data_IF_578052694435
#
_entry.id   IF_578052694435
#
_cell.length_a   1.000
_cell.length_b   1.000
_cell.length_c   1.000
_cell.angle_alpha   90.00
_cell.angle_beta   90.00
_cell.angle_gamma   90.00
#
_symmetry.space_group_name_H-M   'P 1'
#
loop_
_entity.id
_entity.type
_entity.pdbx_description
1 polymer ?
#
# COMPACT_ATOMS: atom_id res chain seq x y z
N UNK A 1 -35.12 22.77 24.53
CA UNK A 1 -35.68 22.27 23.07
C UNK A 1 -35.21 21.20 22.71
N UNK A 2 -35.74 20.02 22.51
CA UNK A 2 -35.03 18.48 23.28
C UNK A 2 -35.01 17.87 21.19
N UNK A 3 -33.98 17.57 21.03
CA UNK A 3 -33.93 17.33 19.33
C UNK A 3 -34.24 15.84 19.56
N UNK A 4 -34.79 15.50 18.98
CA UNK A 4 -35.11 13.78 18.64
C UNK A 4 -34.29 12.82 17.85
N UNK A 5 -32.84 12.52 18.17
CA UNK A 5 -31.71 11.91 17.55
C UNK A 5 -32.95 10.79 17.39
N UNK A 6 -33.05 11.09 15.17
CA UNK A 6 -33.32 9.89 14.87
C UNK A 6 -32.10 8.96 14.13
N UNK A 7 -32.12 8.08 14.81
CA UNK A 7 -31.23 7.07 14.79
C UNK A 7 -31.67 5.98 13.10
N UNK A 8 -30.63 7.09 11.95
CA UNK A 8 -30.91 6.28 11.07
C UNK A 8 -29.94 5.40 10.43
N UNK A 9 -31.09 4.30 11.14
CA UNK A 9 -30.57 2.86 11.05
C UNK A 9 -30.23 2.58 9.56
N UNK A 10 -28.95 1.90 9.02
CA UNK A 10 -28.69 1.67 7.31
C UNK A 10 -29.95 0.69 7.16
N UNK A 11 -30.33 0.87 5.76
CA UNK A 11 -30.86 -0.38 5.17
C UNK A 11 -30.25 -1.57 5.17
N UNK A 12 -30.86 -2.61 5.44
CA UNK A 12 -30.26 -3.82 5.45
C UNK A 12 -30.57 -4.54 4.15
N UNK A 13 -29.24 -4.97 3.57
CA UNK A 13 -29.00 -5.52 1.89
C UNK A 13 -30.19 -6.72 1.87
N UNK A 14 -30.90 -7.04 0.98
CA UNK A 14 -31.71 -8.35 0.86
C UNK A 14 -30.96 -9.31 0.96
N UNK A 15 -31.59 -10.54 1.97
CA UNK A 15 -30.74 -12.04 2.48
C UNK A 15 -30.17 -13.00 1.46
N UNK A 16 -31.28 -12.55 0.00
CA UNK A 16 -31.06 -13.14 -1.06
C UNK A 16 -29.66 -13.11 -1.81
N UNK A 17 -29.35 -11.89 -1.74
CA UNK A 17 -27.92 -11.55 -2.11
C UNK A 17 -26.98 -12.23 -1.92
N UNK A 18 -26.99 -12.67 -0.47
CA UNK A 18 -25.73 -13.85 -0.18
C UNK A 18 -25.44 -15.16 -0.82
N UNK A 19 -24.92 -15.55 -1.59
CA UNK A 19 -24.73 -16.92 -2.32
C UNK A 19 -23.50 -17.72 -1.58
N UNK A 20 -23.55 -18.82 -1.64
CA UNK A 20 -22.41 -19.31 -1.10
C UNK A 20 -21.16 -19.73 -2.07
N UNK A 21 -22.29 -19.74 -3.38
CA UNK A 21 -21.26 -20.34 -4.93
C UNK A 21 -20.27 -18.84 -5.04
N UNK A 22 -20.44 -17.91 -4.40
CA UNK A 22 -19.72 -17.12 -4.72
C UNK A 22 -18.21 -16.87 -4.02
N UNK A 23 -18.19 -17.70 -2.95
CA UNK A 23 -17.59 -17.86 -1.76
C UNK A 23 -16.58 -18.81 -2.69
N UNK A 24 -15.01 -18.99 -2.56
CA UNK A 24 -14.30 -20.39 -3.04
C UNK A 24 -14.18 -21.17 -2.25
N UNK A 25 -13.87 -20.13 -0.42
CA UNK A 25 -13.12 -21.00 0.27
C UNK A 25 -14.98 -21.60 1.22
N UNK A 26 -15.91 -21.12 0.98
CA UNK A 26 -17.01 -21.63 1.55
C UNK A 26 -17.78 -23.33 0.54
N UNK A 27 -17.29 -22.98 -0.78
CA UNK A 27 -17.53 -23.96 -1.56
C UNK A 27 -16.60 -25.12 -1.31
N UNK A 28 -15.39 -24.86 -0.96
CA UNK A 28 -14.68 -25.51 -0.60
C UNK A 28 -14.85 -26.72 0.11
N UNK A 29 -15.28 -26.02 1.81
CA UNK A 29 -15.69 -26.30 2.84
C UNK A 29 -16.79 -27.14 2.76
N UNK A 30 -17.99 -26.42 1.71
CA UNK A 30 -19.43 -27.55 1.39
C UNK A 30 -18.66 -28.61 1.26
N UNK A 31 -17.74 -28.74 0.38
CA UNK A 31 -17.36 -29.87 -0.58
C UNK A 31 -17.00 -31.43 0.53
N UNK A 32 -15.98 -30.70 1.21
CA UNK A 32 -15.31 -31.71 2.21
C UNK A 32 -15.49 -31.86 3.01
N UNK A 33 -17.09 -31.22 3.97
CA UNK A 33 -18.34 -31.84 4.76
C UNK A 33 -19.17 -32.85 3.62
N UNK A 34 -19.38 -32.77 2.94
CA UNK A 34 -20.23 -33.09 1.87
C UNK A 34 -19.74 -34.77 1.40
N UNK A 35 -18.28 -34.97 1.57
CA UNK A 35 -17.06 -35.91 1.24
C UNK A 35 -18.00 -36.43 2.83
N UNK A 36 -17.38 -36.27 4.15
CA UNK A 36 -18.01 -37.14 4.78
C UNK A 36 -19.63 -37.53 4.98
N UNK A 37 -20.22 -36.77 4.23
CA UNK A 37 -22.21 -37.21 4.63
C UNK A 37 -22.27 -36.14 5.61
N UNK A 38 -21.50 -34.88 5.32
CA UNK A 38 -22.30 -33.64 6.31
C UNK A 38 -22.90 -32.73 5.53
N UNK A 39 -23.91 -31.58 6.21
CA UNK A 39 -23.81 -30.05 5.29
C UNK A 39 -23.94 -29.37 6.94
N UNK A 40 -23.37 -28.02 6.29
CA UNK A 40 -23.32 -27.04 7.13
C UNK A 40 -24.44 -26.15 6.86
N UNK A 41 -25.78 -26.03 7.72
CA UNK A 41 -26.91 -25.16 7.49
C UNK A 41 -26.18 -23.30 7.96
N UNK A 42 -25.64 -23.51 8.33
CA UNK A 42 -24.59 -21.63 8.39
C UNK A 42 -23.94 -21.23 7.62
N UNK A 43 -23.24 -22.06 6.23
CA UNK A 43 -22.63 -21.44 5.51
C UNK A 43 -23.62 -20.66 4.75
N UNK A 44 -24.39 -20.06 4.65
CA UNK A 44 -24.85 -19.07 3.64
C UNK A 44 -24.70 -17.53 5.03
N UNK A 45 -24.81 -17.63 6.67
CA UNK A 45 -24.24 -16.43 7.09
C UNK A 45 -23.09 -16.05 7.66
N UNK A 46 -21.77 -17.25 6.69
CA UNK A 46 -20.71 -17.01 7.19
C UNK A 46 -20.51 -16.00 5.57
N UNK A 47 -21.29 -15.93 4.70
CA UNK A 47 -21.01 -15.15 3.26
C UNK A 47 -20.83 -13.92 3.26
N UNK A 48 -21.42 -12.76 4.23
CA UNK A 48 -21.01 -11.74 4.66
C UNK A 48 -19.71 -11.42 5.04
N UNK A 49 -19.31 -12.32 5.81
CA UNK A 49 -17.74 -12.12 6.26
C UNK A 49 -16.92 -12.38 5.90
N UNK A 50 -16.82 -13.39 4.45
CA UNK A 50 -16.01 -13.58 3.23
C UNK A 50 -15.90 -12.90 2.24
N UNK A 51 -17.20 -12.18 1.87
CA UNK A 51 -17.31 -11.40 0.82
C UNK A 51 -16.60 -9.85 1.12
N UNK A 52 -16.31 -9.12 2.31
CA UNK A 52 -15.71 -8.28 3.01
C UNK A 52 -14.47 -8.79 3.02
N UNK A 53 -13.54 -9.82 3.45
CA UNK A 53 -12.37 -10.55 3.53
C UNK A 53 -12.02 -10.52 1.83
N UNK A 54 -12.50 -11.38 0.77
CA UNK A 54 -12.37 -11.43 -0.24
C UNK A 54 -12.29 -10.04 -1.31
N UNK A 55 -12.70 -9.01 -0.83
CA UNK A 55 -12.71 -7.99 -1.73
C UNK A 55 -11.23 -7.17 -1.47
N UNK A 56 -9.75 -7.26 -0.85
CA UNK A 56 -9.06 -7.04 -0.48
C UNK A 56 -8.02 -8.47 -1.25
N UNK A 57 -7.41 -8.62 -2.45
CA UNK A 57 -6.29 -9.27 -2.78
C UNK A 57 -5.39 -9.32 -1.92
N UNK A 58 -4.51 -9.89 -1.03
CA UNK A 58 -3.29 -10.25 -0.50
C UNK A 58 -2.28 -9.41 -0.68
N UNK A 59 -2.43 -10.26 -2.46
CA UNK A 59 -1.17 -8.71 -3.23
C UNK A 59 -1.70 -8.06 -3.48
N UNK A 60 -3.06 -7.73 -3.86
CA UNK A 60 -3.43 -5.84 -3.59
C UNK A 60 -2.80 -5.48 -2.19
N UNK A 61 -3.40 -6.06 -1.45
CA UNK A 61 -3.14 -5.02 -0.09
C UNK A 61 -1.76 -4.96 0.42
N UNK A 62 -0.87 -5.72 -0.33
CA UNK A 62 0.86 -5.92 -0.32
C UNK A 62 1.52 -4.56 -1.32
N UNK A 63 0.45 -4.59 -2.04
CA UNK A 63 1.34 -3.61 -3.16
C UNK A 63 0.61 -2.27 -2.76
N UNK A 64 -0.71 -2.11 -2.73
CA UNK A 64 -1.06 -1.02 -1.71
C UNK A 64 -0.18 -0.40 -0.69
N UNK A 65 0.38 -1.70 -0.04
CA UNK A 65 0.81 -1.19 1.02
C UNK A 65 2.83 -0.86 0.95
N UNK A 66 3.14 -1.53 -0.04
CA UNK A 66 4.65 -1.22 -0.09
C UNK A 66 4.40 0.17 -1.24
N UNK A 67 3.59 0.06 -1.96
CA UNK A 67 3.59 1.39 -2.88
C UNK A 67 3.09 2.70 -2.51
N UNK A 68 2.77 2.57 -1.24
CA UNK A 68 1.89 3.83 -0.22
C UNK A 68 2.94 4.46 0.13
N UNK A 69 3.09 5.79 -0.36
CA UNK A 69 3.76 7.15 -0.42
C UNK A 69 5.19 7.47 -1.23
N UNK A 70 5.44 5.86 -2.04
CA UNK A 70 6.05 5.78 -3.03
C UNK A 70 6.58 7.08 -4.05
N UNK A 71 5.42 7.12 -4.37
CA UNK A 71 4.86 8.37 -5.49
C UNK A 71 4.99 9.82 -4.67
N UNK A 72 4.65 10.05 -4.03
CA UNK A 72 5.04 11.40 -2.82
C UNK A 72 6.51 11.34 -2.76
N UNK A 73 7.25 10.35 -2.21
CA UNK A 73 8.76 10.07 -2.20
C UNK A 73 9.42 10.38 -3.17
N UNK A 74 9.15 9.67 -4.23
CA UNK A 74 9.74 9.89 -5.51
C UNK A 74 9.88 11.69 -6.21
N UNK A 75 8.72 12.61 -6.01
CA UNK A 75 8.20 13.31 -6.53
C UNK A 75 8.83 14.35 -5.39
N UNK A 76 8.98 14.30 -4.30
CA UNK A 76 10.19 15.34 -2.99
C UNK A 76 11.23 15.24 -3.27
N UNK A 77 11.88 13.79 -3.78
CA UNK A 77 13.37 13.16 -4.12
C UNK A 77 13.51 13.90 -5.16
N UNK A 78 12.63 14.26 -6.74
CA UNK A 78 13.29 14.45 -7.87
C UNK A 78 13.13 15.81 -7.37
N UNK A 79 12.35 16.77 -6.79
CA UNK A 79 12.54 18.29 -6.34
C UNK A 79 13.61 18.67 -5.61
N UNK A 80 13.64 17.96 -4.92
CA UNK A 80 15.22 17.75 -4.01
C UNK A 80 16.40 18.01 -4.96
N UNK A 81 16.57 16.90 -5.54
CA UNK A 81 17.74 16.96 -6.76
C UNK A 81 17.68 18.11 -7.50
N UNK A 82 16.82 18.22 -8.45
CA UNK A 82 16.70 19.98 -8.96
C UNK A 82 16.96 20.36 -8.15
N UNK A 83 16.57 21.27 -6.88
CA UNK A 83 16.64 22.02 -6.43
C UNK A 83 18.19 22.23 -5.75
N UNK A 84 18.92 21.03 -5.35
CA UNK A 84 20.27 21.45 -5.33
C UNK A 84 20.90 20.92 -6.63
N UNK A 85 20.65 20.79 -7.51
CA UNK A 85 21.37 21.07 -9.06
C UNK A 85 21.44 21.94 -9.60
N UNK A 86 20.47 22.72 -9.51
CA UNK A 86 20.14 24.21 -9.62
C UNK A 86 21.33 25.22 -8.36
N UNK A 87 20.92 24.65 -7.41
CA UNK A 87 21.45 25.35 -6.05
C UNK A 87 23.36 25.58 -6.31
N UNK A 88 23.57 24.43 -6.52
CA UNK A 88 24.98 24.02 -7.23
C UNK A 88 25.12 24.76 -8.13
N UNK A 89 24.66 25.28 -8.86
CA UNK A 89 25.17 25.66 -10.44
C UNK A 89 24.71 27.42 -9.98
N UNK A 90 23.98 27.61 -9.21
CA UNK A 90 24.04 28.88 -8.67
C UNK A 90 24.99 29.76 -8.36
N UNK A 91 25.49 28.34 -7.12
CA UNK A 91 26.42 28.83 -6.42
C UNK A 91 28.09 28.32 -6.56
N UNK A 92 28.11 27.90 -7.26
CA UNK A 92 29.32 26.98 -8.18
C UNK A 92 30.38 27.64 -8.94
N UNK A 93 30.03 29.32 -8.90
CA UNK A 93 31.61 29.74 -9.08
C UNK A 93 31.93 30.82 -7.88
N UNK A 94 33.05 29.63 -7.65
CA UNK A 94 34.00 30.08 -6.81
C UNK A 94 34.44 28.96 -6.25
N UNK A 95 35.57 28.12 -7.00
CA UNK A 95 37.41 28.03 -6.49
C UNK A 95 37.77 27.23 -7.40
N UNK A 96 38.70 27.95 -8.27
CA UNK A 96 39.29 27.95 -9.56
C UNK A 96 40.16 26.65 -9.08
N UNK A 97 40.70 25.51 -10.68
CA UNK A 97 41.79 25.06 -10.52
C UNK A 97 43.73 25.81 -10.34
N UNK A 98 44.23 25.07 -9.40
CA UNK A 98 44.85 25.08 -9.06
C UNK A 98 46.40 23.82 -9.52
N UNK A 99 47.27 24.31 -10.85
CA UNK A 99 47.95 23.39 -11.34
C UNK A 99 49.20 23.90 -10.47
N UNK A 100 49.80 23.28 -9.39
CA UNK A 100 50.98 23.32 -9.01
C UNK A 100 52.02 22.01 -9.08
N UNK A 101 52.78 22.28 -10.39
CA UNK A 101 53.65 21.72 -10.59
C UNK A 101 55.02 22.61 -10.15
N UNK A 102 55.81 22.50 -8.99
CA UNK A 102 57.19 22.50 -8.81
C UNK A 102 57.97 21.86 -7.93
N UNK A 103 58.77 22.05 -8.99
CA UNK A 103 59.92 21.21 -8.84
C UNK A 103 61.86 21.15 -7.66
N UNK A 104 62.51 20.45 -7.23
CA UNK A 104 63.47 20.40 -6.63
C UNK A 104 63.82 21.20 -4.92
N UNK A 105 65.17 20.21 -5.12
CA UNK A 105 66.33 20.38 -3.44
C UNK A 105 65.40 20.20 -2.22
N UNK A 106 66.20 19.78 -1.34
CA UNK A 106 67.59 19.20 -1.65
C UNK A 106 68.18 19.29 0.52
N UNK A 107 68.90 18.13 0.02
CA UNK A 107 70.04 18.07 1.70
C UNK A 107 68.97 18.21 2.76
N UNK A 108 70.17 17.17 4.12
CA UNK A 108 70.28 17.43 5.35
C UNK A 108 70.14 16.44 6.02
N UNK A 109 71.16 15.68 6.20
CA UNK A 109 71.94 14.76 7.46
C UNK A 109 71.28 14.14 8.49
#
# INVERSE_FOLDING_TARGET
MGGHHHVHVPKLPDYRSYKVEDIPQLVKNKENLAKLGLKDPWARNEVWRFAFLNRNTTWGIFCDTAGRGFKTGWALGALTALGGYLWDRHNGHGHGHGHGDDSGHGHGH
#
